data_IF_364621632773
#
_entry.id   IF_364621632773
#
_cell.length_a   1.000
_cell.length_b   1.000
_cell.length_c   1.000
_cell.angle_alpha   90.00
_cell.angle_beta   90.00
_cell.angle_gamma   90.00
#
_symmetry.space_group_name_H-M   'P 1'
#
loop_
_entity.id
_entity.type
_entity.pdbx_description
1 polymer ?
#
# COMPACT_ATOMS: atom_id res chain seq x y z
N UNK A 1 -3.49 -11.64 11.57
CA UNK A 1 -3.75 -10.43 10.82
C UNK A 1 -3.02 -9.44 10.86
N UNK A 2 -2.15 -8.97 9.69
CA UNK A 2 -0.81 -7.79 10.13
C UNK A 2 -1.79 -6.57 10.48
N UNK A 3 -0.62 -6.47 11.70
CA UNK A 3 -1.31 -5.47 12.41
C UNK A 3 0.04 -3.72 11.24
N UNK A 4 -1.25 -2.39 11.23
CA UNK A 4 -0.90 -1.57 11.12
C UNK A 4 0.19 -0.91 11.71
N UNK A 5 1.44 -0.57 11.74
CA UNK A 5 2.12 0.14 12.14
C UNK A 5 2.51 1.21 11.12
N UNK A 6 1.83 2.93 11.67
CA UNK A 6 2.00 3.87 11.36
C UNK A 6 2.96 4.23 11.96
N UNK A 7 4.05 4.76 10.83
CA UNK A 7 5.16 5.50 11.10
C UNK A 7 5.48 6.93 10.77
N UNK A 8 4.82 7.52 9.96
CA UNK A 8 4.37 8.87 9.71
C UNK A 8 3.01 9.30 9.53
N UNK A 9 2.38 10.83 9.46
CA UNK A 9 1.18 11.07 8.80
C UNK A 9 1.51 11.75 7.93
N UNK A 10 2.81 12.40 7.43
CA UNK A 10 3.57 13.34 6.38
C UNK A 10 3.25 12.27 5.12
N UNK A 11 2.83 13.04 4.38
CA UNK A 11 2.60 12.93 3.06
C UNK A 11 2.51 14.04 1.59
N UNK A 12 3.48 13.46 0.59
CA UNK A 12 3.72 14.83 0.15
C UNK A 12 2.71 14.80 -1.48
N UNK A 13 2.32 13.66 -1.38
CA UNK A 13 0.88 13.43 -2.69
C UNK A 13 0.00 14.01 -2.54
N UNK A 14 -0.62 14.54 -2.09
CA UNK A 14 -1.82 15.66 -1.74
C UNK A 14 -2.68 14.56 -2.61
N UNK A 15 -3.39 13.46 -2.64
CA UNK A 15 -4.68 13.01 -2.82
C UNK A 15 -5.57 13.85 -2.03
N UNK A 16 -6.96 13.84 -2.80
CA UNK A 16 -7.69 14.83 -2.51
C UNK A 16 -8.57 13.52 -1.03
N UNK A 17 -8.60 12.45 -0.96
CA UNK A 17 -9.20 12.27 -0.16
C UNK A 17 -8.25 11.88 1.37
N UNK A 18 -7.05 12.04 1.35
CA UNK A 18 -6.14 11.24 2.11
C UNK A 18 -6.01 12.18 3.93
N UNK A 19 -6.20 11.57 4.34
CA UNK A 19 -6.26 12.28 5.99
C UNK A 19 -4.74 12.63 6.25
N UNK A 20 -3.89 12.52 5.69
CA UNK A 20 -2.30 12.30 5.90
C UNK A 20 -1.96 13.26 4.61
N UNK A 21 -1.12 14.59 5.27
CA UNK A 21 -0.62 15.49 4.78
C UNK A 21 0.26 15.98 4.80
N UNK A 22 0.61 17.44 4.16
CA UNK A 22 2.05 18.10 4.42
C UNK A 22 2.58 18.16 5.62
N UNK A 23 1.59 18.47 6.71
CA UNK A 23 1.38 18.88 7.90
C UNK A 23 1.48 17.81 8.89
N UNK A 24 1.50 16.77 8.71
CA UNK A 24 1.49 15.46 8.97
C UNK A 24 3.03 15.30 9.69
N UNK A 25 3.07 14.70 10.44
CA UNK A 25 4.13 14.13 11.57
C UNK A 25 4.97 12.56 12.05
N UNK A 26 6.13 12.85 12.13
CA UNK A 26 6.86 11.26 11.99
C UNK A 26 6.34 10.87 13.59
N UNK A 27 6.31 9.50 13.70
CA UNK A 27 5.44 8.89 14.37
C UNK A 27 7.49 8.29 15.13
N UNK A 28 7.60 8.70 16.50
CA UNK A 28 9.46 8.33 16.33
C UNK A 28 9.37 7.24 16.72
N UNK A 29 9.19 6.60 17.78
CA UNK A 29 8.82 5.52 18.38
C UNK A 29 7.51 4.89 18.68
N UNK A 30 7.38 3.92 17.46
CA UNK A 30 6.11 3.05 17.10
C UNK A 30 6.02 1.27 18.39
N UNK A 31 5.12 1.27 18.58
CA UNK A 31 5.17 -0.03 19.55
C UNK A 31 5.17 -1.19 18.68
N UNK A 32 6.08 -2.02 19.18
CA UNK A 32 6.82 -3.61 18.41
C UNK A 32 6.75 -4.41 19.13
N UNK A 33 5.81 -5.29 18.86
CA UNK A 33 5.93 -6.32 19.84
C UNK A 33 6.54 -7.50 19.11
N UNK A 34 7.18 -8.74 20.06
CA UNK A 34 8.01 -9.43 19.60
C UNK A 34 7.40 -10.80 18.81
N UNK A 35 7.46 -11.39 17.70
CA UNK A 35 7.14 -11.95 16.49
C UNK A 35 5.61 -11.81 16.13
N UNK A 36 5.34 -10.77 16.04
CA UNK A 36 4.23 -10.11 15.82
C UNK A 36 4.35 -9.60 13.89
N UNK A 37 3.34 -9.73 13.03
CA UNK A 37 3.02 -9.17 11.71
C UNK A 37 2.79 -8.23 11.16
N UNK A 38 3.81 -6.61 10.94
CA UNK A 38 2.88 -5.35 10.87
C UNK A 38 3.22 -4.94 9.02
N UNK A 39 2.24 -4.00 8.97
CA UNK A 39 2.28 -3.44 7.58
C UNK A 39 3.12 -1.80 8.31
N UNK A 40 4.35 -1.47 8.00
CA UNK A 40 4.46 -0.29 7.84
C UNK A 40 3.77 0.76 6.94
N UNK A 41 2.91 1.88 7.47
CA UNK A 41 2.25 2.48 6.37
C UNK A 41 2.26 3.88 7.52
N UNK A 42 1.02 4.19 6.91
CA UNK A 42 1.06 6.09 7.36
C UNK A 42 0.59 6.90 6.04
N UNK A 43 1.22 8.38 6.17
CA UNK A 43 1.30 8.51 5.31
C UNK A 43 2.15 7.92 3.95
N UNK A 44 3.38 8.99 3.72
CA UNK A 44 3.97 7.97 3.51
C UNK A 44 5.40 7.56 3.89
N UNK A 45 5.76 6.14 4.17
CA UNK A 45 6.88 5.29 4.72
C UNK A 45 8.26 5.98 4.25
N UNK A 46 8.28 6.28 2.45
CA UNK A 46 9.51 6.43 2.03
C UNK A 46 10.05 7.61 1.97
N UNK A 47 9.28 8.69 2.55
CA UNK A 47 9.57 10.36 2.63
C UNK A 47 11.05 10.52 3.71
N UNK A 48 10.88 9.57 4.70
CA UNK A 48 11.81 9.52 5.97
C UNK A 48 12.79 8.11 5.30
N UNK A 49 13.37 7.85 4.93
CA UNK A 49 14.54 6.53 4.38
C UNK A 49 15.38 6.23 5.92
N UNK A 50 15.59 7.54 6.61
CA UNK A 50 16.61 7.21 8.06
C UNK A 50 15.75 6.59 9.16
N UNK A 51 14.50 7.49 9.03
CA UNK A 51 13.47 6.47 10.13
C UNK A 51 12.94 5.16 9.55
N UNK A 52 12.60 5.07 8.24
CA UNK A 52 12.05 3.70 7.67
C UNK A 52 13.21 2.42 8.26
N UNK A 53 14.54 3.27 8.12
CA UNK A 53 15.49 2.21 8.22
C UNK A 53 15.49 1.73 9.76
N UNK A 54 15.45 2.68 10.66
CA UNK A 54 15.61 2.56 12.12
C UNK A 54 14.32 1.78 12.71
N UNK A 55 12.98 1.61 11.77
CA UNK A 55 11.57 0.78 12.27
C UNK A 55 12.13 -0.44 11.89
N UNK A 56 12.54 -0.75 10.85
CA UNK A 56 12.89 -1.77 10.10
C UNK A 56 14.10 -3.18 10.76
N UNK A 57 15.23 -2.48 11.46
CA UNK A 57 16.25 -2.53 12.45
C UNK A 57 15.19 -2.55 13.92
N UNK A 58 14.26 -1.92 14.48
CA UNK A 58 13.69 -2.08 15.58
C UNK A 58 12.57 -3.72 15.11
N UNK A 59 12.04 -3.80 14.03
CA UNK A 59 11.31 -4.79 14.13
C UNK A 59 12.30 -6.67 13.42
N UNK A 60 13.31 -5.81 13.40
CA UNK A 60 14.60 -7.60 13.67
C UNK A 60 15.15 -7.43 14.59
N UNK A 61 15.07 -6.40 15.58
CA UNK A 61 15.63 -7.09 16.81
C UNK A 61 14.59 -7.46 17.73
N UNK A 62 13.11 -7.52 17.10
CA UNK A 62 11.51 -8.07 17.67
C UNK A 62 11.37 -9.41 16.98
N UNK A 63 12.45 -9.89 16.27
CA UNK A 63 11.78 -10.79 15.46
C UNK A 63 10.52 -10.94 14.39
N UNK A 64 9.91 -9.62 14.69
CA UNK A 64 8.43 -9.19 13.54
C UNK A 64 8.34 -9.60 12.45
N UNK A 65 7.96 -9.87 11.48
CA UNK A 65 7.67 -9.61 10.33
C UNK A 65 7.11 -8.45 9.76
N UNK A 66 7.49 -8.04 8.33
CA UNK A 66 6.79 -7.16 7.85
C UNK A 66 6.58 -6.79 6.50
N UNK A 67 5.47 -6.18 6.06
CA UNK A 67 5.19 -5.69 4.60
C UNK A 67 5.48 -3.94 4.71
N UNK A 68 5.76 -3.62 3.79
CA UNK A 68 5.07 -2.50 3.72
C UNK A 68 4.43 -2.04 2.33
N UNK A 69 3.55 -0.79 3.12
CA UNK A 69 2.40 -0.12 2.34
C UNK A 69 3.17 1.50 1.77
N UNK A 70 3.29 1.96 0.33
CA UNK A 70 2.93 3.08 -0.04
C UNK A 70 2.27 3.30 -0.99
N UNK A 71 1.98 4.97 -1.45
CA UNK A 71 1.54 5.37 -2.58
C UNK A 71 1.98 5.29 -3.97
N UNK A 72 3.24 4.61 -3.86
CA UNK A 72 3.94 4.46 -4.80
C UNK A 72 4.71 5.65 -5.75
N UNK A 73 4.52 7.03 -5.10
CA UNK A 73 4.68 8.05 -5.18
C UNK A 73 6.20 8.35 -5.59
N UNK A 74 7.00 7.78 -4.57
CA UNK A 74 8.80 7.98 -4.62
C UNK A 74 9.20 6.39 -4.93
N UNK A 75 10.36 6.88 -5.71
CA UNK A 75 10.78 5.58 -6.57
C UNK A 75 11.47 4.25 -5.35
N UNK A 76 10.64 3.24 -5.50
CA UNK A 76 11.39 2.12 -4.55
C UNK A 76 12.77 1.68 -4.38
N UNK A 77 12.99 1.71 -5.67
CA UNK A 77 14.73 1.51 -6.23
C UNK A 77 15.49 2.44 -5.02
N UNK A 78 15.54 3.62 -4.43
CA UNK A 78 15.78 4.01 -3.58
C UNK A 78 15.89 3.14 -1.98
N UNK A 79 14.87 2.14 -1.98
CA UNK A 79 14.63 1.33 -0.42
C UNK A 79 15.10 -0.04 -0.97
N UNK A 80 15.70 -0.30 -2.60
CA UNK A 80 15.65 -1.94 -2.57
C UNK A 80 16.88 -2.68 -1.80
N UNK A 81 17.89 -2.11 -1.13
CA UNK A 81 18.96 -2.74 -0.37
C UNK A 81 18.04 -2.89 0.80
N UNK A 82 16.98 -2.13 1.10
CA UNK A 82 16.75 -2.50 2.53
C UNK A 82 15.86 -3.67 2.41
N UNK A 83 15.23 -3.56 0.95
CA UNK A 83 13.80 -4.70 0.71
C UNK A 83 14.39 -6.27 1.09
N UNK A 84 16.07 -6.23 -0.11
CA UNK A 84 16.24 -7.05 -0.36
C UNK A 84 17.48 -7.97 0.69
N UNK A 85 17.50 -7.20 1.74
CA UNK A 85 19.04 -7.95 2.74
C UNK A 85 17.89 -8.27 4.23
N UNK A 86 16.69 -8.28 4.30
CA UNK A 86 15.50 -8.27 5.13
C UNK A 86 15.12 -9.74 5.15
N UNK A 87 15.45 -10.07 6.31
CA UNK A 87 14.75 -11.60 6.33
C UNK A 87 13.75 -12.03 6.51
N UNK A 88 13.05 -11.17 7.36
CA UNK A 88 11.61 -10.65 8.09
C UNK A 88 10.82 -10.13 7.06
N UNK A 89 11.32 -9.30 5.77
CA UNK A 89 10.58 -8.58 5.23
C UNK A 89 9.58 -9.52 4.16
N UNK A 90 8.24 -9.38 3.94
CA UNK A 90 7.07 -10.31 3.52
C UNK A 90 6.66 -9.68 1.87
N UNK A 91 6.98 -8.80 2.04
CA UNK A 91 6.86 -7.66 0.91
C UNK A 91 5.77 -6.62 0.74
N UNK A 92 5.61 -5.92 -0.33
CA UNK A 92 5.21 -4.42 -0.41
C UNK A 92 3.80 -4.21 -1.08
N UNK A 93 3.28 -3.35 -0.44
CA UNK A 93 1.67 -2.96 -1.38
C UNK A 93 1.66 -1.77 -1.43
N UNK A 94 1.56 -1.46 -2.80
CA UNK A 94 1.74 -0.61 -3.86
C UNK A 94 0.02 0.09 -3.71
N UNK A 95 -0.40 1.15 -3.12
CA UNK A 95 -1.52 1.47 -3.65
C UNK A 95 -1.46 2.71 -4.89
N UNK A 96 -3.29 2.43 -5.15
CA UNK A 96 -3.47 2.89 -6.19
C UNK A 96 -3.81 4.34 -6.41
N UNK A 97 -4.15 5.34 -5.38
CA UNK A 97 -4.54 6.19 -5.50
C UNK A 97 -3.77 7.64 -5.55
N UNK A 98 -2.50 7.24 -5.91
CA UNK A 98 -1.71 8.08 -7.32
C UNK A 98 -2.68 8.59 -8.40
N UNK A 99 -2.45 7.15 -8.89
CA UNK A 99 -3.30 6.75 -10.21
C UNK A 99 -4.87 7.28 -10.27
N UNK A 100 -5.32 7.30 -9.38
CA UNK A 100 -7.43 7.57 -9.08
C UNK A 100 -7.75 8.70 -8.73
N UNK A 101 -6.74 9.04 -8.00
CA UNK A 101 -7.14 10.51 -7.16
C UNK A 101 -5.99 11.43 -6.43
N UNK A 102 -5.20 11.42 -7.89
CA UNK A 102 -4.16 12.53 -7.74
C UNK A 102 -3.56 12.73 -9.45
N UNK A 103 -3.90 14.29 -9.79
CA UNK A 103 -3.70 14.76 -10.75
C UNK A 103 -1.98 15.11 -11.47
N UNK A 104 -1.48 14.37 -10.70
CA UNK A 104 -0.07 15.20 -10.83
C UNK A 104 0.87 13.48 -11.87
N UNK A 105 0.21 14.26 -12.89
CA UNK A 105 1.45 13.30 -14.25
C UNK A 105 2.61 13.08 -14.13
N UNK A 106 3.69 13.33 -13.04
CA UNK A 106 4.78 13.48 -12.56
C UNK A 106 4.86 12.20 -11.37
N UNK A 107 3.82 12.10 -10.35
CA UNK A 107 3.69 11.37 -9.21
C UNK A 107 3.20 9.97 -10.08
N UNK A 108 2.54 10.42 -11.06
CA UNK A 108 1.74 8.45 -11.82
C UNK A 108 2.51 8.43 -12.54
N UNK A 109 3.77 8.84 -13.11
CA UNK A 109 4.81 8.57 -14.08
C UNK A 109 5.92 7.34 -12.95
N UNK A 110 6.05 8.00 -11.60
CA UNK A 110 7.05 7.42 -10.70
C UNK A 110 6.14 6.14 -10.23
N UNK A 111 4.88 6.36 -10.04
CA UNK A 111 4.42 4.56 -9.63
C UNK A 111 4.04 4.03 -10.70
N UNK A 112 4.28 4.15 -12.16
CA UNK A 112 4.27 3.27 -13.60
C UNK A 112 5.91 2.66 -13.47
N UNK A 113 6.28 3.66 -13.47
CA UNK A 113 8.32 2.96 -12.93
C UNK A 113 8.30 1.87 -12.39
N UNK A 114 8.02 2.38 -10.81
CA UNK A 114 7.43 1.44 -9.59
C UNK A 114 6.95 0.03 -9.81
N UNK A 115 5.67 0.44 -10.84
CA UNK A 115 4.85 -0.89 -10.82
C UNK A 115 5.93 -1.85 -12.24
N UNK A 116 6.54 -1.21 -12.77
CA UNK A 116 7.06 -1.75 -14.31
C UNK A 116 8.34 -3.15 -13.31
N UNK A 117 8.74 -2.02 -12.61
CA UNK A 117 10.04 -2.84 -11.77
C UNK A 117 9.85 -3.63 -10.74
N UNK A 118 8.84 -3.36 -9.85
CA UNK A 118 8.49 -4.08 -8.81
C UNK A 118 7.07 -5.24 -8.42
N UNK A 119 6.13 -4.54 -9.47
CA UNK A 119 4.73 -5.25 -9.92
C UNK A 119 4.16 -6.66 -9.72
N UNK A 120 5.07 -6.96 -11.00
CA UNK A 120 5.37 -8.47 -11.30
C UNK A 120 5.82 -9.11 -9.88
N UNK A 121 6.59 -8.53 -9.22
CA UNK A 121 6.59 -9.69 -8.12
C UNK A 121 6.05 -10.75 -7.51
N UNK A 122 6.17 -11.88 -6.68
CA UNK A 122 5.27 -12.58 -6.20
C UNK A 122 5.27 -12.20 -5.08
N UNK A 123 5.56 -11.40 -4.08
CA UNK A 123 5.71 -10.54 -3.30
C UNK A 123 5.06 -9.04 -3.72
N UNK A 124 4.69 -8.86 -4.30
CA UNK A 124 4.34 -7.55 -4.27
C UNK A 124 2.49 -7.70 -4.67
N UNK A 125 1.94 -6.33 -3.86
CA UNK A 125 0.53 -6.62 -4.02
C UNK A 125 -0.39 -5.27 -4.80
N UNK A 126 -0.76 -5.10 -5.48
CA UNK A 126 -1.41 -3.93 -5.93
C UNK A 126 -3.00 -3.53 -4.77
N UNK A 127 -2.58 -2.36 -4.11
CA UNK A 127 -3.59 -1.97 -3.51
C UNK A 127 -4.71 -1.17 -3.90
N UNK A 128 -5.85 -1.27 -4.07
CA UNK A 128 -6.56 -0.59 -4.52
C UNK A 128 -8.18 -0.16 -3.27
N UNK A 129 -7.91 1.05 -3.11
CA UNK A 129 -9.14 1.47 -2.00
C UNK A 129 -10.29 1.86 -2.92
N UNK A 130 -11.66 1.30 -2.25
CA UNK A 130 -12.61 1.29 -2.90
C UNK A 130 -13.69 2.27 -1.88
N UNK A 131 -13.99 3.11 -2.80
CA UNK A 131 -15.23 4.24 -2.69
C UNK A 131 -16.20 4.91 -3.60
N UNK A 132 -17.14 5.53 -2.87
CA UNK A 132 -18.27 5.84 -3.93
C UNK A 132 -18.07 6.88 -5.02
N UNK A 133 -16.72 6.96 -5.44
CA UNK A 133 -16.23 7.92 -6.23
C UNK A 133 -15.40 7.21 -7.63
N UNK A 134 -15.38 5.91 -7.32
CA UNK A 134 -14.96 4.61 -8.04
C UNK A 134 -15.62 3.70 -8.18
N UNK A 135 -15.85 3.68 -10.04
CA UNK A 135 -16.71 2.68 -10.27
C UNK A 135 -16.04 1.41 -11.09
N UNK A 136 -16.56 0.23 -10.87
CA UNK A 136 -15.82 -0.90 -10.88
C UNK A 136 -15.27 -0.97 -12.40
N UNK A 137 -15.84 -0.69 -13.63
CA UNK A 137 -14.73 -0.46 -14.89
C UNK A 137 -13.57 0.11 -14.81
N UNK A 138 -13.34 1.16 -14.11
CA UNK A 138 -11.83 1.88 -13.50
C UNK A 138 -11.34 0.82 -12.83
N UNK A 139 -11.65 -0.14 -12.19
CA UNK A 139 -10.82 -1.08 -11.39
C UNK A 139 -10.52 -2.07 -12.36
N UNK A 140 -11.79 -2.71 -13.17
CA UNK A 140 -10.91 -3.31 -14.17
C UNK A 140 -10.18 -3.13 -14.72
N UNK A 141 -9.71 -1.98 -15.71
CA UNK A 141 -9.31 -1.49 -16.35
C UNK A 141 -7.52 -1.13 -16.10
N UNK A 142 -8.19 -0.75 -14.83
CA UNK A 142 -6.31 -1.21 -14.08
C UNK A 142 -6.17 -2.57 -13.93
N UNK A 143 -6.67 -3.42 -13.53
CA UNK A 143 -6.12 -4.63 -13.28
C UNK A 143 -5.65 -5.30 -14.62
N UNK A 144 -6.25 -5.16 -15.66
CA UNK A 144 -6.08 -5.45 -17.06
C UNK A 144 -4.66 -4.69 -17.41
N UNK A 145 -4.58 -3.44 -17.24
CA UNK A 145 -3.47 -2.79 -17.59
C UNK A 145 -1.78 -3.38 -17.01
N UNK A 146 -2.38 -3.25 -15.36
CA UNK A 146 -1.74 -3.96 -14.68
C UNK A 146 -1.14 -5.07 -14.41
N UNK A 147 -2.04 -5.81 -14.40
CA UNK A 147 -1.60 -7.33 -14.42
C UNK A 147 -1.20 -7.92 -13.08
N UNK A 148 -1.61 -7.40 -12.71
CA UNK A 148 -0.85 -8.13 -11.09
C UNK A 148 -1.50 -9.43 -10.78
N UNK A 149 -0.36 -10.18 -9.72
CA UNK A 149 -0.45 -11.44 -9.39
C UNK A 149 -1.91 -11.55 -7.98
N UNK A 150 -1.66 -10.32 -7.35
CA UNK A 150 -2.52 -10.08 -6.26
C UNK A 150 -2.68 -8.68 -5.90
N UNK A 151 -4.27 -9.01 -5.51
CA UNK A 151 -5.22 -7.42 -5.32
C UNK A 151 -5.63 -7.86 -3.74
N UNK A 152 -4.70 -6.51 -3.17
CA UNK A 152 -5.58 -5.98 -1.74
C UNK A 152 -6.76 -5.19 -2.44
N UNK A 153 -7.80 -5.09 -1.54
CA UNK A 153 -9.14 -4.82 -1.65
C UNK A 153 -9.29 -3.90 -0.13
N UNK A 154 -8.89 -2.76 -0.37
CA UNK A 154 -9.75 -2.03 1.17
C UNK A 154 -10.75 -1.43 0.70
N UNK A 155 -11.49 -0.66 1.76
CA UNK A 155 -12.45 0.20 1.99
C UNK A 155 -12.11 1.66 2.27
N UNK A 156 -12.90 2.70 1.99
CA UNK A 156 -12.30 4.06 2.59
C UNK A 156 -13.12 4.24 3.42
N UNK A 157 -12.77 5.13 4.47
CA UNK A 157 -13.24 5.55 5.30
C UNK A 157 -14.23 5.94 5.43
N UNK A 158 -15.67 5.71 6.72
CA UNK A 158 -17.20 5.51 5.97
C UNK A 158 -17.61 4.30 5.90
N UNK A 159 -16.95 3.57 5.02
CA UNK A 159 -17.25 2.46 4.30
C UNK A 159 -18.31 2.38 2.75
N UNK A 160 -17.99 1.09 2.22
CA UNK A 160 -18.34 0.96 0.63
C UNK A 160 -19.85 0.16 0.14
N UNK A 161 -21.05 0.81 -0.10
CA UNK A 161 -22.04 -0.18 0.24
C UNK A 161 -21.60 -1.59 -0.76
N UNK A 162 -20.82 -1.41 -1.88
CA UNK A 162 -20.89 -1.98 -3.18
C UNK A 162 -19.75 -3.41 -2.55
N UNK A 163 -18.97 -3.06 -1.64
CA UNK A 163 -17.54 -3.67 -1.51
C UNK A 163 -17.76 -5.37 -1.60
N UNK A 164 -18.61 -5.85 -0.60
CA UNK A 164 -18.65 -7.25 -1.26
C UNK A 164 -19.21 -7.21 -2.79
N UNK A 165 -20.17 -7.09 -3.42
CA UNK A 165 -20.29 -7.13 -4.91
C UNK A 165 -19.06 -6.74 -5.66
N UNK A 166 -18.48 -6.04 -5.40
CA UNK A 166 -17.17 -5.62 -6.36
C UNK A 166 -16.28 -6.62 -6.31
N UNK A 167 -15.99 -6.63 -4.74
CA UNK A 167 -15.21 -8.69 -4.63
C UNK A 167 -15.40 -9.17 -5.20
N UNK A 168 -16.66 -9.85 -5.11
CA UNK A 168 -17.28 -11.19 -5.98
C UNK A 168 -17.14 -10.83 -7.64
N UNK A 169 -17.84 -10.06 -8.05
CA UNK A 169 -17.51 -9.93 -9.34
C UNK A 169 -16.13 -9.85 -10.35
N UNK A 170 -14.88 -9.23 -9.29
CA UNK A 170 -13.92 -9.10 -10.03
C UNK A 170 -12.79 -10.31 -9.35
N UNK A 171 -13.31 -11.33 -8.50
CA UNK A 171 -12.70 -12.26 -8.52
C UNK A 171 -13.06 -13.73 -9.44
N UNK A 172 -14.75 -13.13 -10.24
CA UNK A 172 -15.26 -14.07 -11.40
C UNK A 172 -14.77 -14.00 -12.41
N UNK A 173 -14.22 -12.24 -12.52
CA UNK A 173 -13.79 -11.58 -13.66
C UNK A 173 -11.91 -12.68 -14.16
N UNK A 174 -11.49 -12.13 -12.80
CA UNK A 174 -10.23 -12.78 -12.81
C UNK A 174 -9.72 -13.78 -11.96
N UNK A 175 -10.02 -14.98 -12.77
CA UNK A 175 -9.56 -16.24 -11.58
C UNK A 175 -8.61 -16.03 -11.07
N UNK A 176 -7.09 -15.63 -12.10
CA UNK A 176 -6.24 -15.81 -11.71
C UNK A 176 -5.40 -14.79 -10.65
N UNK A 177 -5.80 -14.28 -10.44
CA UNK A 177 -5.73 -13.02 -10.06
C UNK A 177 -5.79 -13.34 -8.25
N UNK A 178 -5.24 -13.51 -7.16
CA UNK A 178 -5.31 -14.01 -5.68
C UNK A 178 -5.74 -12.55 -5.38
N UNK A 179 -7.31 -12.10 -5.05
CA UNK A 179 -8.13 -11.29 -4.61
C UNK A 179 -7.54 -11.44 -2.73
N UNK A 180 -7.68 -10.16 -2.10
CA UNK A 180 -6.97 -10.38 -0.57
C UNK A 180 -8.18 -9.19 0.42
N UNK A 181 -9.32 -9.43 0.81
CA UNK A 181 -9.82 -8.82 1.98
C UNK A 181 -8.62 -7.96 2.64
N UNK A 182 -8.75 -6.52 2.21
CA UNK A 182 -7.88 -5.53 3.22
C UNK A 182 -9.03 -4.77 4.55
N UNK A 183 -8.47 -3.66 4.47
CA UNK A 183 -9.27 -2.50 5.65
C UNK A 183 -10.85 -2.78 4.63
N UNK A 184 -11.40 -2.77 6.43
CA UNK A 184 -13.02 -2.89 5.70
C UNK A 184 -13.44 -2.22 7.39
N UNK A 185 -14.49 -1.41 7.08
CA UNK A 185 -15.34 -0.41 8.37
C UNK A 185 -16.34 -0.66 8.18
N UNK A 186 -16.37 -1.98 9.41
CA UNK A 186 -17.39 -3.18 9.56
C UNK A 186 -18.32 -2.36 10.11
N UNK A 187 -19.23 -1.83 9.77
CA UNK A 187 -20.50 -0.76 9.71
C UNK A 187 -21.74 -1.82 11.16
#
# INVERSE_FOLDING_TARGET
MAIPLIISTYCSAGCNHCPFNKAGTKIKNPEINDKEIYIITGGEPLEDLTHLRNVVKQLQSKNAYFRLATGGHIRIASIHNILSNTSNYLGINIGTDILLRNDSTDLQKIWLENWGLYGKLSNTWLTITLSYDIELPTIEKLITETKPRKVLLNEIEDGFKDYIKYFHLLKTKFPLIIFIEGYRNET
#
